data_IF_569946707887
#
_entry.id   IF_569946707887
#
_cell.length_a   1.000
_cell.length_b   1.000
_cell.length_c   1.000
_cell.angle_alpha   90.00
_cell.angle_beta   90.00
_cell.angle_gamma   90.00
#
_symmetry.space_group_name_H-M   'P 1'
#
loop_
_entity.id
_entity.type
_entity.pdbx_description
1 polymer ?
#
# COMPACT_ATOMS: atom_id res chain seq x y z
N UNK A 1 3.50 -0.13 19.93
CA UNK A 1 2.93 0.33 18.72
C UNK A 1 1.81 1.12 19.36
N UNK A 2 1.85 2.45 18.98
CA UNK A 2 1.24 3.79 19.15
C UNK A 2 0.34 4.13 18.16
N UNK A 3 -1.15 3.87 18.46
CA UNK A 3 -2.33 3.87 17.33
C UNK A 3 -2.39 5.61 17.10
N UNK A 4 -3.34 5.53 15.72
CA UNK A 4 -3.22 7.16 15.15
C UNK A 4 -4.53 7.57 15.79
N UNK A 5 -4.91 8.55 15.81
CA UNK A 5 -5.78 9.42 16.58
C UNK A 5 -7.21 9.07 15.88
N UNK A 6 -8.19 9.76 16.87
CA UNK A 6 -9.47 9.15 15.73
C UNK A 6 -9.68 10.46 15.50
N UNK A 7 -9.44 11.41 15.43
CA UNK A 7 -9.76 12.99 14.68
C UNK A 7 -9.07 12.69 13.38
N UNK A 8 -9.70 12.88 12.58
CA UNK A 8 -9.29 13.08 10.73
C UNK A 8 -8.40 14.09 10.78
N UNK A 9 -8.26 15.03 11.26
CA UNK A 9 -7.41 16.02 10.70
C UNK A 9 -6.35 15.79 11.17
N UNK A 10 -5.90 15.53 12.48
CA UNK A 10 -5.22 14.96 13.42
C UNK A 10 -3.97 14.05 12.46
N UNK A 11 -5.42 13.17 11.73
CA UNK A 11 -4.17 11.78 11.06
C UNK A 11 -3.70 12.24 9.91
N UNK A 12 -4.76 13.30 9.11
CA UNK A 12 -4.01 14.24 7.82
C UNK A 12 -2.62 14.87 8.34
N UNK A 13 -2.76 15.50 9.30
CA UNK A 13 -1.24 16.22 9.60
C UNK A 13 -0.32 15.45 9.93
N UNK A 14 -0.56 14.38 10.94
CA UNK A 14 0.64 13.47 11.44
C UNK A 14 1.34 12.46 10.11
N UNK A 15 0.44 12.09 9.06
CA UNK A 15 0.52 11.36 8.42
C UNK A 15 1.29 12.47 7.22
N UNK A 16 1.25 13.35 6.73
CA UNK A 16 1.94 14.26 6.28
C UNK A 16 3.40 14.36 6.85
N UNK A 17 3.59 14.62 8.28
CA UNK A 17 4.72 14.69 8.49
C UNK A 17 5.86 13.26 8.74
N UNK A 18 5.08 12.05 8.38
CA UNK A 18 5.58 11.51 8.65
C UNK A 18 5.94 10.94 7.31
N UNK A 19 4.95 10.95 6.53
CA UNK A 19 5.75 10.80 4.95
C UNK A 19 6.96 11.37 4.77
N UNK A 20 6.85 12.82 5.05
CA UNK A 20 7.92 13.72 4.62
C UNK A 20 9.12 13.57 5.29
N UNK A 21 9.07 12.89 6.53
CA UNK A 21 10.74 12.41 7.38
C UNK A 21 11.13 10.88 7.12
N UNK A 22 10.02 10.00 6.30
CA UNK A 22 10.17 8.78 6.04
C UNK A 22 10.22 7.86 6.85
N UNK A 23 9.03 8.29 8.06
CA UNK A 23 9.56 7.40 9.25
C UNK A 23 8.68 6.31 9.14
N UNK A 24 9.27 4.78 9.37
CA UNK A 24 9.04 3.98 9.64
C UNK A 24 8.27 3.56 10.79
N UNK A 25 6.49 3.60 11.40
CA UNK A 25 6.21 3.23 12.67
C UNK A 25 6.02 1.54 12.92
N UNK A 26 6.59 1.25 14.17
CA UNK A 26 6.73 0.40 14.61
C UNK A 26 4.87 -0.56 14.06
N UNK A 27 5.26 -1.54 13.83
CA UNK A 27 4.00 -2.77 13.49
C UNK A 27 4.53 -4.20 14.26
N UNK A 28 3.11 -4.63 14.18
CA UNK A 28 3.14 -6.10 14.62
C UNK A 28 4.09 -6.99 13.98
N UNK A 29 4.70 -7.92 13.96
CA UNK A 29 5.60 -8.50 13.26
C UNK A 29 4.81 -9.86 12.34
N UNK A 30 4.86 -10.18 11.06
CA UNK A 30 3.98 -10.73 10.41
C UNK A 30 4.74 -11.46 9.35
N UNK A 31 4.91 -12.73 9.64
CA UNK A 31 6.22 -13.42 9.10
C UNK A 31 5.45 -13.89 7.44
N UNK A 32 6.54 -13.72 6.70
CA UNK A 32 6.58 -14.05 5.04
C UNK A 32 6.74 -15.29 4.75
N UNK A 33 7.45 -15.88 5.65
CA UNK A 33 8.24 -17.52 5.95
C UNK A 33 7.52 -18.12 5.40
N UNK A 34 7.25 -19.49 4.20
CA UNK A 34 6.88 -20.20 3.07
C UNK A 34 6.06 -19.72 2.63
N UNK A 35 5.97 -18.45 2.49
CA UNK A 35 5.23 -18.21 0.60
C UNK A 35 5.86 -17.82 -0.06
N UNK A 36 5.25 -17.76 -1.43
CA UNK A 36 6.41 -17.63 -2.46
C UNK A 36 5.75 -16.28 -2.59
N UNK A 37 4.50 -16.53 -3.07
CA UNK A 37 3.73 -15.25 -3.91
C UNK A 37 2.86 -14.73 -2.80
N UNK A 38 2.98 -12.89 -2.88
CA UNK A 38 2.77 -11.97 -1.64
C UNK A 38 2.08 -10.94 -2.34
N UNK A 39 0.49 -10.95 -2.01
CA UNK A 39 0.09 -9.24 -2.23
C UNK A 39 -0.06 -8.39 -0.88
N UNK A 40 0.30 -7.39 -1.43
CA UNK A 40 0.63 -6.05 -0.67
C UNK A 40 -0.96 -5.12 -0.70
N UNK A 41 -0.97 -4.82 -0.07
CA UNK A 41 -2.46 -3.45 -0.14
C UNK A 41 -1.72 -2.42 0.75
N UNK A 42 -2.69 -1.24 0.19
CA UNK A 42 -2.03 -0.17 1.06
C UNK A 42 -3.09 1.29 0.34
N UNK A 43 -3.51 1.84 1.16
CA UNK A 43 -4.35 2.59 0.48
C UNK A 43 -3.13 4.12 0.39
N UNK A 44 -3.49 5.08 -0.41
CA UNK A 44 -2.56 6.51 -0.44
C UNK A 44 -2.32 7.18 0.52
N UNK A 45 -1.46 7.46 1.18
CA UNK A 45 -0.93 8.66 1.83
C UNK A 45 0.01 9.35 1.54
N UNK A 46 -0.92 10.42 1.67
CA UNK A 46 0.01 12.24 0.63
C UNK A 46 1.14 11.20 -0.40
N UNK A 47 0.05 11.08 -0.90
CA UNK A 47 0.61 10.58 -2.75
C UNK A 47 1.60 9.29 -2.89
N UNK A 48 1.83 8.85 -1.55
CA UNK A 48 2.94 7.61 -1.40
C UNK A 48 1.83 6.47 -0.57
N UNK A 49 2.73 5.26 -0.10
CA UNK A 49 2.03 4.25 0.46
C UNK A 49 1.68 4.63 1.76
N UNK A 50 1.31 4.04 2.55
CA UNK A 50 1.00 4.12 4.01
C UNK A 50 2.60 3.62 4.78
N UNK A 51 2.90 4.48 5.68
CA UNK A 51 4.19 4.88 6.64
C UNK A 51 4.25 3.16 6.81
N UNK A 52 2.80 2.41 7.50
CA UNK A 52 3.49 1.04 7.79
C UNK A 52 3.43 0.41 6.70
N UNK A 53 3.15 0.27 6.01
CA UNK A 53 3.40 -0.67 4.50
C UNK A 53 5.06 -0.43 4.35
N UNK A 54 4.98 0.64 4.78
CA UNK A 54 7.08 0.83 4.51
C UNK A 54 7.77 0.19 5.56
N UNK A 55 7.32 0.30 6.92
CA UNK A 55 8.10 -0.66 7.59
C UNK A 55 7.62 -1.99 7.48
N UNK A 56 6.52 -2.56 6.91
CA UNK A 56 6.46 -3.86 6.53
C UNK A 56 7.53 -4.31 5.57
N UNK A 57 7.92 -3.98 3.92
CA UNK A 57 8.19 -3.99 3.19
C UNK A 57 9.86 -4.07 3.79
N UNK A 58 10.87 -2.92 4.31
CA UNK A 58 12.17 -3.06 5.41
C UNK A 58 12.14 -3.89 6.25
N UNK A 59 11.06 -4.74 6.63
CA UNK A 59 11.13 -5.22 7.72
C UNK A 59 11.40 -6.87 7.58
N UNK A 60 11.12 -7.17 6.08
CA UNK A 60 11.56 -8.43 5.15
C UNK A 60 12.26 -8.20 4.38
N UNK A 61 12.80 -9.71 3.65
CA UNK A 61 13.49 -10.17 2.07
C UNK A 61 12.59 -10.66 1.59
N UNK A 62 12.13 -9.94 0.42
CA UNK A 62 11.36 -10.17 -0.59
C UNK A 62 12.36 -10.95 -1.98
N UNK A 63 13.57 -10.75 -1.83
CA UNK A 63 14.28 -11.41 -2.74
C UNK A 63 13.63 -12.88 -3.01
N UNK A 64 13.96 -13.03 -4.64
CA UNK A 64 13.21 -14.43 -5.29
C UNK A 64 12.04 -14.27 -4.96
N UNK A 65 10.69 -13.46 -4.75
CA UNK A 65 9.57 -13.74 -4.32
C UNK A 65 8.47 -12.71 -5.23
N UNK A 66 7.46 -13.63 -5.25
CA UNK A 66 6.50 -12.74 -6.19
C UNK A 66 5.79 -11.60 -5.47
N UNK A 67 5.81 -10.66 -6.13
CA UNK A 67 4.88 -9.85 -5.02
C UNK A 67 3.91 -8.91 -5.96
N UNK A 68 2.84 -8.80 -5.45
CA UNK A 68 1.57 -8.52 -6.14
C UNK A 68 0.98 -7.24 -5.54
N UNK A 69 1.39 -5.64 -5.91
CA UNK A 69 1.19 -4.71 -4.85
C UNK A 69 -0.08 -4.00 -4.95
N UNK A 70 -0.93 -3.65 -4.82
CA UNK A 70 -2.52 -3.28 -5.15
C UNK A 70 -2.72 -1.67 -3.87
N UNK A 71 -3.03 -0.75 -4.03
CA UNK A 71 -3.56 0.02 -3.53
C UNK A 71 -4.91 1.00 -3.83
N UNK A 72 -5.34 1.66 -2.73
CA UNK A 72 -6.62 2.45 -3.01
C UNK A 72 -6.46 3.94 -3.05
N UNK A 73 -7.02 4.73 -3.63
CA UNK A 73 -6.89 5.93 -4.01
C UNK A 73 -8.78 6.50 -3.95
N UNK A 74 -8.74 7.99 -3.60
CA UNK A 74 -9.58 8.90 -3.44
C UNK A 74 -9.56 9.86 -5.25
N UNK A 75 -8.74 9.69 -5.94
CA UNK A 75 -9.02 10.38 -7.11
C UNK A 75 -6.99 10.62 -7.65
N UNK A 76 -6.39 10.53 -6.53
CA UNK A 76 -5.26 10.88 -6.46
C UNK A 76 -4.37 9.67 -6.16
N UNK A 77 -3.57 8.88 -7.26
CA UNK A 77 -3.08 7.72 -6.74
C UNK A 77 -1.76 8.20 -6.31
N UNK A 78 -0.71 9.27 -7.02
CA UNK A 78 0.29 9.49 -6.75
C UNK A 78 1.32 8.66 -7.34
N UNK A 79 2.34 8.29 -6.46
CA UNK A 79 3.42 7.62 -6.79
C UNK A 79 3.49 6.10 -5.71
N UNK A 80 2.27 5.63 -5.28
CA UNK A 80 2.27 4.20 -4.41
C UNK A 80 2.76 3.07 -4.95
N UNK A 81 2.30 2.81 -6.26
CA UNK A 81 2.98 1.56 -7.10
C UNK A 81 4.23 1.97 -7.25
N UNK A 82 4.99 2.71 -8.15
CA UNK A 82 5.75 3.04 -8.24
C UNK A 82 7.53 3.07 -6.55
N UNK A 83 6.61 3.49 -6.15
CA UNK A 83 6.75 3.70 -4.81
C UNK A 83 7.90 2.71 -3.83
N UNK A 84 6.38 1.33 -3.85
CA UNK A 84 6.81 0.47 -3.86
C UNK A 84 7.54 -0.99 -4.50
N UNK A 85 7.39 -0.82 -5.71
CA UNK A 85 7.99 -1.10 -6.38
C UNK A 85 9.77 -0.54 -6.59
N UNK A 86 9.87 0.05 -6.59
CA UNK A 86 11.42 1.04 -5.60
C UNK A 86 11.83 0.21 -4.35
N UNK A 87 11.08 0.09 -3.17
CA UNK A 87 11.52 -0.54 -2.21
C UNK A 87 11.66 -1.70 -2.05
N UNK A 88 10.57 -2.72 -2.91
CA UNK A 88 11.00 -4.58 -3.07
C UNK A 88 11.55 -4.58 -3.90
N UNK A 89 12.68 -4.57 -3.43
CA UNK A 89 14.54 -4.97 -4.04
C UNK A 89 14.22 -6.37 -4.40
N UNK A 90 14.56 -7.01 -5.45
CA UNK A 90 15.28 -8.05 -5.69
C UNK A 90 13.69 -9.17 -5.83
N UNK A 91 12.22 -8.50 -5.82
CA UNK A 91 11.17 -9.03 -5.94
C UNK A 91 10.88 -9.40 -7.27
N UNK A 92 10.01 -10.38 -7.75
CA UNK A 92 9.24 -10.35 -9.09
C UNK A 92 8.24 -9.68 -8.99
N UNK A 93 7.79 -8.68 -9.71
CA UNK A 93 6.57 -7.84 -9.57
C UNK A 93 5.53 -8.02 -11.27
N UNK A 94 5.02 -9.00 -10.84
CA UNK A 94 4.21 -9.35 -12.67
C UNK A 94 3.41 -8.28 -13.10
N UNK A 95 2.75 -7.94 -12.26
CA UNK A 95 1.20 -6.60 -12.45
C UNK A 95 0.89 -6.06 -10.83
N UNK A 96 -0.03 -5.19 -11.33
CA UNK A 96 -0.01 -4.52 -9.95
C UNK A 96 -1.06 -3.53 -10.28
N UNK A 97 -2.13 -3.54 -9.11
CA UNK A 97 -3.48 -2.35 -9.29
C UNK A 97 -3.74 -1.20 -8.78
N UNK A 98 -4.17 -0.10 -9.45
CA UNK A 98 -4.86 1.44 -8.51
C UNK A 98 -6.08 0.85 -8.52
N UNK A 99 -6.81 1.15 -7.58
CA UNK A 99 -8.51 0.95 -7.18
C UNK A 99 -8.74 1.92 -6.47
N UNK A 100 -9.64 2.84 -7.46
CA UNK A 100 -10.26 4.31 -7.08
C UNK A 100 -11.73 4.05 -6.28
N UNK A 101 -11.89 4.75 -5.15
CA UNK A 101 -13.51 5.11 -4.83
C UNK A 101 -13.28 6.26 -4.55
N UNK A 102 -14.60 6.64 -4.20
CA UNK A 102 -14.95 7.73 -4.10
C UNK A 102 -14.29 9.25 -3.41
N UNK A 103 -14.33 10.57 -4.46
CA UNK A 103 -13.38 12.04 -3.70
C UNK A 103 -13.60 11.77 -2.54
N UNK A 104 -15.03 11.77 -1.89
CA UNK A 104 -15.65 12.05 -0.66
C UNK A 104 -14.77 11.08 0.76
N UNK A 105 -14.37 10.38 0.47
CA UNK A 105 -13.72 9.23 1.40
C UNK A 105 -14.43 8.28 1.82
N UNK A 106 -16.02 8.18 0.92
CA UNK A 106 -16.51 7.02 1.25
C UNK A 106 -16.30 5.60 0.61
N UNK A 107 -17.08 4.69 1.01
CA UNK A 107 -16.87 3.33 0.49
C UNK A 107 -17.58 3.07 -1.05
N UNK A 108 -18.19 3.93 -2.08
CA UNK A 108 -18.36 3.73 -3.16
C UNK A 108 -16.73 3.79 -4.25
N UNK A 109 -16.31 2.40 -4.84
CA UNK A 109 -15.15 1.99 -5.48
C UNK A 109 -15.93 2.42 -7.17
N UNK A 110 -15.24 3.20 -7.41
CA UNK A 110 -15.35 3.79 -9.16
C UNK A 110 -14.76 3.02 -9.67
N UNK A 111 -13.68 2.35 -9.83
CA UNK A 111 -13.00 1.38 -10.65
C UNK A 111 -14.05 0.15 -10.51
N UNK A 112 -14.51 -0.41 -11.65
CA UNK A 112 -15.47 -1.56 -11.65
C UNK A 112 -14.70 -3.11 -10.96
N UNK A 113 -16.20 -3.25 -10.74
CA UNK A 113 -16.08 -4.71 -9.90
C UNK A 113 -15.29 -5.48 -11.17
N UNK A 114 -15.71 -5.85 -12.41
CA UNK A 114 -15.56 -6.26 -13.72
C UNK A 114 -14.00 -6.20 -13.79
N UNK A 115 -13.36 -5.13 -13.86
CA UNK A 115 -11.70 -4.40 -13.87
C UNK A 115 -10.77 -5.28 -12.46
N UNK A 116 -11.75 -5.40 -11.25
CA UNK A 116 -10.91 -6.13 -10.30
C UNK A 116 -10.56 -7.41 -10.68
N UNK A 117 -11.95 -8.04 -11.00
CA UNK A 117 -11.89 -9.57 -11.76
C UNK A 117 -11.41 -9.58 -12.44
N UNK A 118 -11.15 -9.21 -13.42
CA UNK A 118 -10.17 -9.43 -14.69
C UNK A 118 -9.01 -9.71 -14.52
N UNK A 119 -8.50 -8.61 -13.54
CA UNK A 119 -7.56 -8.55 -13.27
C UNK A 119 -6.66 -10.18 -12.29
N UNK A 120 -7.53 -10.06 -10.90
CA UNK A 120 -7.36 -11.31 -10.25
C UNK A 120 -7.38 -12.69 -11.12
N UNK A 121 -8.72 -12.68 -12.08
CA UNK A 121 -8.64 -13.78 -13.26
C UNK A 121 -6.79 -14.13 -13.91
N UNK A 122 -6.26 -12.94 -14.22
CA UNK A 122 -4.83 -13.38 -14.97
C UNK A 122 -3.69 -13.45 -14.17
N UNK A 123 -3.78 -13.44 -13.09
CA UNK A 123 -2.73 -13.60 -11.77
C UNK A 123 -2.65 -15.19 -11.90
#
# INVERSE_FOLDING_TARGET
>A
IVPYSDDYDAVVDQGLEEVKKGYEPEIEDISIEGYDRIFLGTPTWWYTMAPAMKTFIHSHDFKGKTVIPFMTHGGWPGKVIKDMKKELKGATIPTSMEVQFDSQGGNKMVTSINEVNNWIEKL
#
